data_IF_117410305193
#
_entry.id   IF_117410305193
#
_cell.length_a   1.000
_cell.length_b   1.000
_cell.length_c   1.000
_cell.angle_alpha   90.00
_cell.angle_beta   90.00
_cell.angle_gamma   90.00
#
_symmetry.space_group_name_H-M   'P 1'
#
loop_
_entity.id
_entity.type
_entity.pdbx_description
1 polymer ?
#
# COMPACT_ATOMS: atom_id res chain seq x y z
N UNK A 1 -11.21 48.69 16.83
CA UNK A 1 -9.67 47.92 17.69
C UNK A 1 -9.11 48.97 18.23
N UNK A 2 -8.35 49.48 19.60
CA UNK A 2 -7.60 50.43 19.42
C UNK A 2 -5.98 49.66 18.96
N UNK A 3 -4.94 51.01 18.45
CA UNK A 3 -3.57 50.58 18.00
C UNK A 3 -2.70 49.76 19.17
N UNK A 4 -2.88 49.76 20.31
CA UNK A 4 -2.27 49.50 21.39
C UNK A 4 -2.60 47.76 21.25
N UNK A 5 -3.68 47.45 21.03
CA UNK A 5 -3.89 45.66 21.04
C UNK A 5 -3.00 44.95 19.65
N UNK A 6 -2.90 45.35 18.83
CA UNK A 6 -2.17 45.47 17.60
C UNK A 6 -1.01 45.36 17.86
N UNK A 7 -0.23 46.22 18.42
CA UNK A 7 1.23 46.16 18.95
C UNK A 7 1.58 44.57 19.80
N UNK A 8 0.91 45.11 20.51
CA UNK A 8 0.99 43.80 21.63
C UNK A 8 0.12 42.71 21.09
N UNK A 9 -0.11 42.17 20.18
CA UNK A 9 -0.59 41.08 19.35
C UNK A 9 0.68 40.36 18.58
N UNK A 10 1.53 41.86 17.98
CA UNK A 10 2.64 41.22 17.48
C UNK A 10 3.83 40.88 17.85
N UNK A 11 4.00 41.17 19.21
CA UNK A 11 4.97 40.93 19.96
C UNK A 11 4.77 39.44 21.42
N UNK A 12 4.06 38.60 20.67
CA UNK A 12 3.93 37.52 21.62
C UNK A 12 4.81 36.66 21.61
N UNK A 13 5.73 36.30 22.10
CA UNK A 13 6.68 34.71 21.83
C UNK A 13 5.94 33.31 22.72
N UNK A 14 6.04 32.42 21.71
CA UNK A 14 5.66 31.11 22.38
C UNK A 14 6.67 30.39 22.59
N UNK A 15 6.65 29.73 23.63
CA UNK A 15 7.91 28.86 24.17
C UNK A 15 7.95 27.50 23.33
N UNK A 16 8.74 26.58 23.39
CA UNK A 16 9.09 24.84 22.99
C UNK A 16 7.86 23.81 23.27
N UNK A 17 7.64 24.29 25.30
CA UNK A 17 7.06 23.76 25.80
C UNK A 17 5.13 24.13 25.78
N UNK A 18 4.75 25.22 25.61
CA UNK A 18 3.67 25.75 24.96
C UNK A 18 2.88 25.56 23.48
N UNK A 19 3.98 25.40 22.12
CA UNK A 19 3.65 24.82 21.40
C UNK A 19 2.91 23.51 21.09
N UNK A 20 3.18 22.39 22.21
CA UNK A 20 2.85 21.23 22.55
C UNK A 20 2.85 20.22 21.15
N UNK A 21 2.69 20.51 19.98
CA UNK A 21 3.64 19.98 18.48
C UNK A 21 5.01 19.45 18.69
N UNK A 22 5.39 17.93 18.77
CA UNK A 22 6.90 17.63 19.04
C UNK A 22 7.72 18.27 18.18
N UNK A 23 7.11 18.26 16.60
CA UNK A 23 8.39 18.94 16.01
C UNK A 23 8.66 20.28 15.99
N UNK A 24 7.83 21.21 16.09
CA UNK A 24 8.12 22.87 16.52
C UNK A 24 8.62 22.30 17.80
N UNK A 25 8.31 21.79 18.78
CA UNK A 25 9.28 21.95 20.09
C UNK A 25 10.62 21.92 19.36
N UNK A 26 11.36 20.72 19.09
CA UNK A 26 12.54 20.28 18.39
C UNK A 26 13.15 21.54 17.23
N UNK A 27 12.33 22.33 16.95
CA UNK A 27 12.87 23.28 15.73
C UNK A 27 13.38 24.35 17.04
N UNK A 28 12.29 24.84 17.47
CA UNK A 28 12.07 25.97 18.83
C UNK A 28 13.14 25.57 19.72
N UNK A 29 13.69 24.35 19.79
CA UNK A 29 14.96 24.21 20.84
C UNK A 29 15.96 24.81 20.09
N UNK A 30 16.39 23.86 18.48
CA UNK A 30 17.46 24.80 17.81
C UNK A 30 17.25 25.95 17.64
N UNK A 31 16.41 26.89 16.96
CA UNK A 31 16.74 27.57 16.16
C UNK A 31 16.06 29.10 16.89
N UNK A 32 15.17 28.95 18.18
CA UNK A 32 14.52 30.05 19.17
C UNK A 32 15.42 30.38 19.69
N UNK A 33 15.15 31.92 20.10
CA UNK A 33 15.97 32.30 21.18
C UNK A 33 15.15 32.72 22.51
N UNK A 34 16.30 32.44 23.44
CA UNK A 34 16.10 32.49 25.08
C UNK A 34 14.98 33.57 25.56
N UNK A 35 13.71 33.75 25.44
CA UNK A 35 12.83 34.29 26.07
C UNK A 35 11.98 34.80 27.13
N UNK A 36 11.25 35.40 27.19
CA UNK A 36 9.49 35.30 28.23
C UNK A 36 8.58 34.39 27.47
N UNK A 37 8.23 33.34 27.54
CA UNK A 37 6.73 32.94 27.09
C UNK A 37 5.98 33.70 27.56
N UNK A 38 4.67 34.21 26.39
CA UNK A 38 3.31 35.04 26.85
C UNK A 38 2.38 34.05 27.33
N UNK A 39 2.66 32.93 26.68
CA UNK A 39 1.71 31.91 28.09
C UNK A 39 1.81 31.23 29.01
N UNK A 40 3.08 31.07 29.35
CA UNK A 40 2.96 30.30 30.62
C UNK A 40 4.26 31.50 31.49
N UNK A 41 4.34 32.41 31.02
CA UNK A 41 5.31 33.44 31.94
C UNK A 41 7.01 33.15 32.28
N UNK A 42 7.39 31.62 31.58
CA UNK A 42 8.46 31.36 31.91
C UNK A 42 9.67 31.71 30.83
N UNK A 43 10.63 32.13 31.68
CA UNK A 43 12.03 31.97 30.06
C UNK A 43 12.02 31.03 29.48
N UNK A 44 12.33 30.59 28.37
CA UNK A 44 12.66 29.83 27.35
C UNK A 44 12.98 29.92 26.13
N UNK A 45 13.35 29.13 25.46
CA UNK A 45 13.41 29.38 23.61
C UNK A 45 12.26 29.17 23.28
N UNK A 46 12.17 30.70 22.84
CA UNK A 46 11.00 30.91 22.33
C UNK A 46 10.73 31.45 20.47
N UNK A 47 9.73 31.79 20.08
CA UNK A 47 9.36 32.02 18.41
C UNK A 47 8.03 32.90 18.62
N UNK A 48 8.22 34.01 17.78
CA UNK A 48 6.81 34.96 17.64
C UNK A 48 5.83 34.19 17.29
N UNK A 49 4.69 34.47 17.83
CA UNK A 49 3.63 33.65 17.66
C UNK A 49 2.71 33.91 15.76
N UNK A 50 3.29 35.44 15.52
CA UNK A 50 3.39 35.32 13.82
C UNK A 50 3.82 34.37 13.02
N UNK A 51 4.98 33.79 13.45
CA UNK A 51 5.60 32.72 12.48
C UNK A 51 4.62 31.65 13.20
N UNK A 52 4.36 31.19 13.85
CA UNK A 52 3.60 30.06 13.63
C UNK A 52 2.40 30.30 13.49
N UNK A 53 1.51 31.48 13.26
CA UNK A 53 0.22 31.21 12.54
C UNK A 53 0.58 31.41 11.45
N UNK A 54 1.23 32.05 10.60
CA UNK A 54 1.72 32.02 8.95
C UNK A 54 1.98 30.66 8.75
N UNK A 55 2.60 29.38 9.68
CA UNK A 55 2.57 28.07 9.30
C UNK A 55 1.03 27.40 9.10
N UNK A 56 0.86 28.06 10.68
CA UNK A 56 -0.76 27.50 10.58
C UNK A 56 -1.97 27.51 9.41
N UNK A 57 -1.63 28.82 8.84
CA UNK A 57 -2.83 29.50 8.30
C UNK A 57 -2.05 28.40 6.85
N UNK A 58 -0.66 28.90 6.21
CA UNK A 58 -0.38 28.08 4.59
C UNK A 58 -0.93 26.35 5.14
N UNK A 59 -1.31 25.68 5.98
CA UNK A 59 -1.46 24.37 6.59
C UNK A 59 -3.02 24.15 6.21
N UNK A 60 -3.95 25.29 6.96
CA UNK A 60 -5.23 25.28 7.05
C UNK A 60 -5.50 25.72 5.64
N UNK A 61 -5.16 26.20 4.39
CA UNK A 61 -5.23 26.99 3.38
C UNK A 61 -4.92 25.43 2.11
N UNK A 62 -4.11 24.63 2.52
CA UNK A 62 -4.36 23.39 2.10
C UNK A 62 -4.96 22.28 2.12
N UNK A 63 -4.90 22.42 3.57
CA UNK A 63 -6.03 21.07 4.56
C UNK A 63 -7.81 20.97 4.24
N UNK A 64 -8.18 22.18 4.61
CA UNK A 64 -9.44 22.48 4.53
C UNK A 64 -9.96 23.92 3.16
N UNK A 65 -11.56 23.99 3.36
CA UNK A 65 -12.41 24.66 2.64
C UNK A 65 -13.49 25.02 3.43
N UNK A 66 -14.19 26.28 3.39
CA UNK A 66 -15.61 26.44 3.48
C UNK A 66 -16.58 25.04 3.39
N UNK A 67 -17.00 24.82 4.56
CA UNK A 67 -18.20 23.74 4.34
C UNK A 67 -19.33 24.02 3.41
N UNK A 68 -19.94 22.58 2.96
CA UNK A 68 -21.27 22.66 1.96
C UNK A 68 -22.57 23.10 2.83
N UNK A 69 -23.74 23.38 2.34
CA UNK A 69 -24.29 23.87 2.74
C UNK A 69 -25.48 22.52 2.80
N UNK A 70 -26.31 22.11 3.85
CA UNK A 70 -26.55 20.58 3.23
C UNK A 70 -28.11 20.84 4.54
N UNK A 71 -29.20 21.13 3.65
CA UNK A 71 -30.99 20.97 3.99
C UNK A 71 -30.59 19.46 4.84
N UNK A 72 -30.87 19.13 5.92
CA UNK A 72 -31.46 18.21 6.72
C UNK A 72 -32.95 18.43 7.13
N UNK A 73 -33.62 17.15 7.38
CA UNK A 73 -34.81 17.09 7.27
C UNK A 73 -35.24 16.34 8.78
N UNK A 74 -35.05 17.28 9.92
CA UNK A 74 -35.75 17.32 11.18
C UNK A 74 -37.25 17.75 11.38
N UNK A 75 -38.07 17.29 11.13
CA UNK A 75 -39.12 18.19 11.77
C UNK A 75 -39.13 19.97 10.89
N UNK A 76 -38.33 20.27 10.11
CA UNK A 76 -38.03 21.21 9.28
C UNK A 76 -37.21 21.39 8.76
N UNK A 77 -36.85 22.17 7.68
CA UNK A 77 -35.85 22.74 6.95
C UNK A 77 -34.72 23.22 8.02
N UNK A 78 -33.83 22.76 7.88
CA UNK A 78 -32.88 23.45 8.84
C UNK A 78 -31.46 23.83 7.74
N UNK A 79 -30.87 24.94 7.53
CA UNK A 79 -29.73 24.63 6.47
C UNK A 79 -28.22 24.54 7.87
N UNK A 80 -27.64 23.76 7.64
CA UNK A 80 -26.60 23.15 8.26
C UNK A 80 -25.36 22.97 7.46
N UNK A 81 -24.13 24.21 7.85
CA UNK A 81 -22.97 24.14 6.85
C UNK A 81 -22.58 22.76 7.91
N UNK A 82 -22.04 21.80 6.87
CA UNK A 82 -20.69 20.58 6.97
C UNK A 82 -19.72 21.15 7.88
N UNK A 83 -19.05 20.38 8.25
CA UNK A 83 -17.88 20.74 9.16
C UNK A 83 -17.43 21.17 10.45
N UNK A 84 -16.26 21.90 10.88
CA UNK A 84 -16.65 22.62 12.32
C UNK A 84 -15.83 24.14 12.31
N UNK A 85 -15.67 24.61 13.46
CA UNK A 85 -15.38 25.38 13.63
C UNK A 85 -13.66 26.14 13.60
N UNK A 86 -13.24 27.09 13.44
CA UNK A 86 -11.81 27.17 12.95
C UNK A 86 -10.90 26.16 14.28
N UNK A 87 -11.37 26.42 15.56
CA UNK A 87 -10.75 25.77 16.52
C UNK A 87 -10.43 24.69 16.50
N UNK A 88 -11.36 23.85 16.47
CA UNK A 88 -11.34 22.82 15.67
C UNK A 88 -9.73 21.96 15.31
N UNK A 89 -10.30 22.80 14.13
CA UNK A 89 -8.78 22.52 12.97
C UNK A 89 -7.74 23.02 13.37
N UNK A 90 -7.30 24.13 13.80
CA UNK A 90 -6.41 24.78 14.61
C UNK A 90 -5.81 23.26 15.73
N UNK A 91 -6.59 22.76 16.68
CA UNK A 91 -6.68 22.22 17.38
C UNK A 91 -6.17 20.43 16.95
N UNK A 92 -6.78 20.46 15.77
CA UNK A 92 -6.17 18.81 15.03
C UNK A 92 -4.58 19.24 14.50
N UNK A 93 -4.38 20.44 14.05
CA UNK A 93 -2.95 20.84 13.69
C UNK A 93 -1.70 20.68 14.62
N UNK A 94 -2.43 21.28 16.14
CA UNK A 94 -1.27 20.81 17.26
C UNK A 94 -1.58 19.25 18.30
N UNK A 95 -2.64 19.09 17.77
CA UNK A 95 -2.99 17.58 18.12
C UNK A 95 -3.19 18.23 19.92
N UNK A 96 -3.84 18.92 20.25
CA UNK A 96 -4.08 19.24 21.24
C UNK A 96 -5.60 19.80 21.24
N UNK A 97 -5.79 19.72 23.08
CA UNK A 97 -7.43 20.36 23.13
C UNK A 97 -7.75 21.54 22.29
N UNK A 98 -9.00 21.52 21.91
CA UNK A 98 -9.42 23.14 21.88
C UNK A 98 -9.48 24.49 22.53
N UNK A 99 -9.73 23.64 24.48
CA UNK A 99 -9.27 24.80 25.20
C UNK A 99 -7.91 24.98 25.44
N UNK A 100 -6.94 24.58 25.04
CA UNK A 100 -5.44 24.98 25.08
C UNK A 100 -5.09 26.36 24.66
N UNK A 101 -4.42 26.99 25.55
CA UNK A 101 -4.19 28.90 25.39
C UNK A 101 -3.53 28.80 24.14
N UNK A 102 -2.89 28.39 23.39
CA UNK A 102 -2.11 28.15 22.03
C UNK A 102 -2.97 28.39 21.05
N UNK A 103 -4.35 27.64 20.81
CA UNK A 103 -5.32 27.59 19.91
C UNK A 103 -5.76 28.74 19.67
N UNK A 104 -6.47 29.42 21.10
CA UNK A 104 -7.14 30.75 21.57
C UNK A 104 -6.14 31.81 20.70
N UNK A 105 -4.42 31.38 21.49
CA UNK A 105 -4.05 32.82 20.61
C UNK A 105 -3.43 32.46 18.89
N UNK A 106 -3.50 31.56 18.75
CA UNK A 106 -3.68 31.55 16.95
C UNK A 106 -4.91 31.55 16.46
N UNK A 107 -5.85 31.45 17.06
CA UNK A 107 -7.27 31.78 16.16
C UNK A 107 -7.67 33.58 16.22
N UNK A 108 -7.24 33.83 17.00
CA UNK A 108 -7.20 35.34 17.27
C UNK A 108 -6.45 35.76 16.05
N UNK A 109 -5.81 35.44 15.80
CA UNK A 109 -4.19 36.29 14.77
C UNK A 109 -4.54 35.93 13.17
N UNK A 110 -5.84 34.66 13.18
CA UNK A 110 -6.38 34.49 11.92
C UNK A 110 -6.91 35.02 11.08
N UNK A 111 -6.65 36.56 10.69
CA UNK A 111 -7.98 37.02 9.97
C UNK A 111 -8.15 36.50 8.89
N UNK A 112 -7.96 35.51 8.22
CA UNK A 112 -8.38 34.91 6.80
C UNK A 112 -9.47 33.80 6.97
N UNK A 113 -9.79 33.37 8.38
CA UNK A 113 -10.60 32.35 9.02
C UNK A 113 -12.07 33.05 9.30
N UNK A 114 -13.15 33.17 9.79
CA UNK A 114 -14.44 33.62 10.05
C UNK A 114 -14.82 32.18 11.64
N UNK A 115 -14.83 32.70 12.12
CA UNK A 115 -15.84 32.39 13.36
C UNK A 115 -17.12 31.57 13.29
N UNK A 116 -17.78 32.02 11.85
CA UNK A 116 -19.31 32.05 11.94
C UNK A 116 -19.21 31.03 10.55
N UNK A 117 -18.08 30.37 10.10
CA UNK A 117 -18.13 29.85 8.76
C UNK A 117 -17.83 28.29 9.58
N UNK A 118 -18.37 27.18 9.21
CA UNK A 118 -17.53 25.73 9.22
C UNK A 118 -16.52 25.06 8.20
N UNK A 119 -15.82 25.03 8.56
CA UNK A 119 -14.68 24.09 7.26
C UNK A 119 -15.07 22.90 7.56
N UNK A 120 -14.73 22.45 6.24
CA UNK A 120 -14.51 20.92 5.94
C UNK A 120 -13.10 20.73 5.31
N UNK A 121 -12.94 19.77 5.84
CA UNK A 121 -11.73 19.08 4.94
C UNK A 121 -11.93 18.82 3.94
N UNK A 122 -10.51 19.25 3.13
CA UNK A 122 -10.44 19.59 1.61
C UNK A 122 -10.21 18.04 0.87
N UNK A 123 -11.52 17.55 0.06
CA UNK A 123 -11.74 15.83 -0.15
C UNK A 123 -10.11 16.05 -0.71
N UNK A 124 -9.72 14.85 -0.42
CA UNK A 124 -8.27 14.12 -0.42
C UNK A 124 -8.40 13.89 -2.34
N UNK A 125 -8.23 15.02 -3.26
CA UNK A 125 -7.97 15.08 -4.32
C UNK A 125 -6.60 14.27 -4.61
N UNK A 126 -6.72 13.13 -5.60
CA UNK A 126 -5.61 12.30 -5.93
C UNK A 126 -4.76 12.94 -6.89
N UNK A 127 -5.01 14.55 -7.03
CA UNK A 127 -4.09 15.18 -7.94
C UNK A 127 -2.53 14.50 -7.61
N UNK A 128 -1.79 14.43 -6.92
CA UNK A 128 -0.90 14.62 -6.40
C UNK A 128 -0.26 13.12 -6.64
N UNK A 129 -0.70 11.83 -5.94
CA UNK A 129 -0.13 10.60 -6.22
C UNK A 129 -0.69 9.98 -7.77
N UNK A 130 -1.95 10.10 -7.79
CA UNK A 130 -3.00 10.16 -8.67
C UNK A 130 -2.49 10.40 -10.12
N UNK A 131 -1.60 11.63 -10.00
CA UNK A 131 -1.02 11.66 -11.40
C UNK A 131 -0.05 10.79 -11.29
N UNK A 132 0.80 10.83 -10.56
CA UNK A 132 2.23 10.17 -10.49
C UNK A 132 1.60 8.39 -10.61
N UNK A 133 1.13 8.00 -10.29
CA UNK A 133 0.45 6.52 -10.76
C UNK A 133 -0.01 6.61 -11.44
N UNK A 134 -0.32 7.18 -12.61
CA UNK A 134 -0.74 7.30 -13.85
C UNK A 134 0.10 7.59 -14.52
N UNK A 135 1.09 8.49 -14.75
CA UNK A 135 2.57 8.50 -15.51
C UNK A 135 3.44 7.28 -14.93
N UNK A 136 3.17 6.62 -14.28
CA UNK A 136 3.83 5.00 -13.74
C UNK A 136 3.02 4.34 -14.70
N UNK A 137 1.51 3.99 -14.44
CA UNK A 137 1.32 3.33 -15.15
C UNK A 137 1.53 3.67 -17.12
N UNK A 138 1.14 4.69 -17.28
CA UNK A 138 1.61 5.10 -18.49
C UNK A 138 3.07 4.83 -18.73
N UNK A 139 4.00 5.12 -18.28
CA UNK A 139 5.38 4.51 -18.59
C UNK A 139 5.47 3.25 -18.54
N UNK A 140 5.26 2.71 -17.92
CA UNK A 140 4.71 1.20 -18.05
C UNK A 140 4.54 0.66 -19.15
N UNK A 141 3.32 0.90 -19.97
CA UNK A 141 2.04 0.55 -20.80
C UNK A 141 2.89 1.10 -22.36
N UNK A 142 3.31 2.26 -21.99
CA UNK A 142 3.81 3.13 -23.44
C UNK A 142 5.03 3.89 -23.32
N UNK A 143 5.46 3.82 -22.60
CA UNK A 143 7.09 4.42 -22.16
C UNK A 143 8.23 3.56 -22.23
N UNK A 144 9.50 3.69 -21.70
CA UNK A 144 10.26 2.78 -21.59
C UNK A 144 10.16 2.02 -20.34
N UNK A 145 10.10 1.09 -20.67
CA UNK A 145 9.50 -0.20 -19.27
C UNK A 145 11.37 -0.89 -19.02
N UNK A 146 12.00 -0.55 -19.55
CA UNK A 146 13.08 -1.24 -18.84
C UNK A 146 14.30 -0.63 -18.04
N UNK A 147 14.58 0.83 -18.45
CA UNK A 147 14.99 1.69 -17.94
C UNK A 147 14.72 2.86 -17.37
N UNK A 148 13.49 2.84 -16.89
CA UNK A 148 12.33 3.77 -16.35
C UNK A 148 12.67 4.30 -15.08
N UNK A 149 13.56 5.48 -14.74
CA UNK A 149 13.66 5.90 -13.61
C UNK A 149 13.11 6.74 -12.67
N UNK A 150 12.13 7.14 -13.58
CA UNK A 150 10.57 7.88 -12.79
C UNK A 150 10.21 6.70 -12.34
N UNK A 151 9.48 5.61 -12.59
CA UNK A 151 9.37 4.24 -12.25
C UNK A 151 9.75 3.97 -10.93
N UNK A 152 11.26 3.67 -10.92
CA UNK A 152 12.07 3.10 -9.97
C UNK A 152 11.61 4.48 -9.17
N UNK A 153 11.83 6.06 -9.03
CA UNK A 153 11.89 7.01 -8.56
C UNK A 153 10.83 6.73 -7.38
N UNK A 154 9.52 6.30 -8.07
CA UNK A 154 8.21 6.44 -7.75
C UNK A 154 7.84 5.18 -6.45
N UNK A 155 8.83 4.32 -7.09
CA UNK A 155 8.78 2.87 -5.92
C UNK A 155 9.71 2.97 -4.75
N UNK A 156 10.65 3.85 -4.87
CA UNK A 156 11.34 4.00 -4.27
C UNK A 156 10.75 4.63 -2.90
N UNK A 157 10.16 5.97 -3.67
CA UNK A 157 9.43 6.56 -2.53
C UNK A 157 8.62 6.00 -1.90
N UNK A 158 7.23 5.47 -2.52
CA UNK A 158 6.05 4.44 -2.39
C UNK A 158 6.45 2.96 -1.12
N UNK A 159 8.33 2.61 -0.81
CA UNK A 159 8.47 1.33 -0.06
C UNK A 159 9.32 1.44 0.69
N UNK A 160 10.02 3.27 0.94
CA UNK A 160 11.21 4.00 1.49
C UNK A 160 10.61 3.35 3.23
N UNK A 161 11.52 2.15 3.39
CA UNK A 161 11.27 1.75 4.66
C UNK A 161 10.09 0.80 5.27
N UNK A 162 9.94 0.02 4.66
CA UNK A 162 9.47 -1.08 4.99
C UNK A 162 9.44 -2.07 6.29
N UNK A 163 10.83 -1.82 6.45
CA UNK A 163 12.14 -2.83 7.59
C UNK A 163 11.17 -1.85 8.67
N UNK A 164 10.93 -0.77 8.81
CA UNK A 164 10.57 0.28 10.01
C UNK A 164 9.35 0.18 10.47
N UNK A 165 8.53 -0.45 9.80
CA UNK A 165 6.86 -0.10 10.10
C UNK A 165 6.60 -1.40 10.54
N UNK A 166 8.05 -2.48 11.04
CA UNK A 166 7.72 -3.36 12.29
C UNK A 166 7.58 -2.94 13.33
N UNK A 167 6.64 -2.08 13.74
CA UNK A 167 6.87 -1.34 15.01
C UNK A 167 6.48 -1.88 16.25
N UNK A 168 6.77 -2.71 17.19
CA UNK A 168 6.42 -2.67 18.49
C UNK A 168 5.76 -4.18 18.90
N UNK A 169 4.84 -4.85 17.69
CA UNK A 169 4.67 -6.05 18.01
C UNK A 169 4.77 -6.83 16.32
N UNK A 170 5.28 -8.60 16.09
CA UNK A 170 5.29 -9.04 14.85
C UNK A 170 3.94 -9.27 13.99
N UNK A 171 2.98 -9.00 15.02
CA UNK A 171 1.08 -9.12 14.42
C UNK A 171 0.89 -7.95 13.21
N UNK A 172 1.59 -6.74 13.37
CA UNK A 172 1.51 -5.29 12.72
C UNK A 172 2.13 -5.15 11.33
N UNK A 173 2.78 -5.35 11.31
CA UNK A 173 4.34 -5.74 10.26
C UNK A 173 3.91 -5.89 9.02
N UNK A 174 4.05 -5.24 8.09
CA UNK A 174 3.92 -5.22 6.89
C UNK A 174 4.97 -6.46 6.39
N UNK A 175 6.11 -6.01 6.69
CA UNK A 175 7.01 -7.19 6.12
C UNK A 175 6.90 -8.55 7.31
N UNK A 176 6.43 -9.64 6.88
CA UNK A 176 6.68 -10.47 7.88
C UNK A 176 8.30 -11.89 7.90
N UNK A 177 8.55 -11.95 8.37
CA UNK A 177 9.39 -13.12 8.77
C UNK A 177 8.65 -14.54 8.58
N UNK A 178 8.46 -15.20 7.54
CA UNK A 178 8.04 -16.33 7.85
C UNK A 178 8.99 -17.52 7.96
N UNK A 179 9.25 -18.45 8.96
CA UNK A 179 10.37 -19.15 9.48
C UNK A 179 9.38 -20.84 9.34
N UNK A 180 10.02 -21.99 9.14
CA UNK A 180 9.70 -23.25 9.14
C UNK A 180 9.27 -23.75 10.52
N UNK A 181 8.74 -23.28 11.28
CA UNK A 181 8.13 -23.08 12.71
C UNK A 181 6.90 -22.39 12.43
N UNK A 182 6.84 -21.38 11.94
CA UNK A 182 5.50 -20.11 12.16
C UNK A 182 4.51 -20.12 11.21
N UNK A 183 5.40 -20.83 10.37
CA UNK A 183 4.65 -20.90 8.33
C UNK A 183 3.18 -21.11 8.30
N UNK A 184 2.12 -20.94 7.71
CA UNK A 184 1.12 -21.62 7.63
C UNK A 184 1.58 -22.27 6.54
N UNK A 185 0.97 -23.92 6.81
CA UNK A 185 0.71 -24.68 5.12
C UNK A 185 0.44 -23.79 4.23
N UNK A 186 1.29 -23.99 2.89
CA UNK A 186 1.37 -23.52 1.69
C UNK A 186 0.37 -24.44 0.78
N UNK A 187 -0.41 -24.43 0.16
CA UNK A 187 -0.88 -25.57 -0.74
C UNK A 187 -0.75 -25.00 -2.34
N UNK A 188 -0.42 -25.22 -3.10
CA UNK A 188 -0.89 -25.40 -4.53
C UNK A 188 -1.10 -26.62 -5.45
N UNK A 189 -1.61 -25.90 -6.49
CA UNK A 189 -2.33 -26.66 -7.26
C UNK A 189 -2.50 -26.57 -8.86
N UNK A 190 -2.89 -27.10 -9.75
CA UNK A 190 -2.45 -27.37 -11.62
C UNK A 190 -3.76 -27.96 -11.75
N UNK A 191 -4.26 -27.50 -12.86
CA UNK A 191 -5.46 -27.96 -13.95
C UNK A 191 -4.82 -28.77 -14.47
N UNK A 192 -5.73 -30.30 -14.22
CA UNK A 192 -4.93 -31.06 -15.78
C UNK A 192 -6.34 -31.47 -16.40
N UNK A 193 -5.34 -31.00 -17.61
CA UNK A 193 -6.28 -31.85 -19.17
C UNK A 193 -6.14 -33.28 -19.52
N UNK A 194 -5.66 -34.06 -18.74
CA UNK A 194 -5.87 -35.20 -19.00
C UNK A 194 -5.44 -36.15 -18.26
N UNK A 195 -5.86 -37.53 -17.72
CA UNK A 195 -5.44 -38.16 -17.14
C UNK A 195 -4.08 -38.69 -16.86
N UNK A 196 -2.89 -38.52 -18.47
CA UNK A 196 -1.70 -38.30 -18.36
C UNK A 196 -1.14 -37.29 -17.25
N UNK A 197 -1.49 -36.15 -17.40
CA UNK A 197 -1.08 -35.12 -16.09
C UNK A 197 -1.05 -35.52 -15.09
N UNK A 198 -2.49 -36.26 -14.70
CA UNK A 198 -2.55 -36.34 -13.27
C UNK A 198 -1.46 -37.75 -12.78
N UNK A 199 -0.99 -38.47 -13.50
CA UNK A 199 -0.11 -39.74 -13.24
C UNK A 199 1.44 -38.61 -13.51
N UNK A 200 1.94 -38.16 -14.04
CA UNK A 200 2.72 -37.36 -14.07
C UNK A 200 2.93 -36.65 -12.66
N UNK A 201 2.26 -35.80 -12.51
CA UNK A 201 1.92 -35.30 -11.06
C UNK A 201 2.25 -36.02 -9.53
N UNK A 202 1.54 -37.13 -10.28
CA UNK A 202 1.30 -38.44 -8.72
C UNK A 202 2.70 -39.29 -8.47
N UNK A 203 3.21 -39.03 -9.75
CA UNK A 203 4.77 -39.80 -10.36
C UNK A 203 5.88 -38.71 -9.47
N UNK A 204 5.90 -37.57 -10.03
CA UNK A 204 6.50 -36.64 -8.70
C UNK A 204 5.89 -35.45 -8.49
N UNK A 205 4.99 -35.70 -7.53
CA UNK A 205 4.66 -34.46 -6.71
C UNK A 205 5.65 -33.18 -6.66
N UNK A 206 6.63 -33.43 -5.92
CA UNK A 206 7.35 -32.32 -5.69
C UNK A 206 7.90 -31.23 -6.81
N UNK A 207 8.65 -32.55 -7.53
CA UNK A 207 9.08 -31.39 -9.16
C UNK A 207 7.65 -31.02 -9.34
N UNK A 208 6.50 -31.55 -9.86
CA UNK A 208 5.48 -30.88 -10.89
C UNK A 208 4.94 -29.80 -10.64
N UNK A 209 4.59 -30.01 -8.76
CA UNK A 209 4.06 -29.03 -8.09
C UNK A 209 4.73 -28.25 -7.96
N UNK A 210 6.16 -27.87 -8.11
CA UNK A 210 6.48 -26.77 -7.56
C UNK A 210 6.95 -25.55 -8.83
N UNK A 211 7.75 -24.55 -8.78
CA UNK A 211 7.74 -23.01 -9.78
C UNK A 211 8.40 -23.81 -10.96
N UNK A 212 7.49 -24.02 -11.97
CA UNK A 212 8.20 -24.04 -13.70
C UNK A 212 9.05 -23.90 -13.52
N UNK A 213 10.42 -24.32 -14.94
CA UNK A 213 11.63 -23.87 -15.05
C UNK A 213 11.12 -22.91 -16.18
N UNK A 214 12.47 -22.08 -16.16
CA UNK A 214 12.73 -20.29 -16.55
C UNK A 214 11.90 -20.40 -18.29
N UNK A 215 12.29 -21.69 -18.82
CA UNK A 215 11.75 -22.39 -20.20
C UNK A 215 10.38 -22.38 -20.63
N UNK A 216 9.59 -22.40 -19.72
CA UNK A 216 8.23 -22.73 -19.66
C UNK A 216 7.19 -21.84 -18.56
N UNK A 217 8.08 -21.49 -17.89
CA UNK A 217 7.54 -20.35 -17.16
C UNK A 217 6.51 -19.59 -17.75
N UNK A 218 5.64 -19.43 -17.67
CA UNK A 218 4.26 -18.32 -18.10
C UNK A 218 4.74 -17.17 -17.20
N UNK A 219 3.40 -16.08 -18.20
CA UNK A 219 3.11 -14.83 -17.46
C UNK A 219 2.18 -15.21 -16.20
N UNK A 220 2.52 -14.35 -15.45
CA UNK A 220 1.38 -13.82 -14.07
C UNK A 220 1.61 -12.76 -13.36
N UNK A 221 0.37 -12.37 -12.46
CA UNK A 221 0.81 -10.98 -11.85
C UNK A 221 2.05 -10.62 -11.36
N UNK A 222 2.61 -11.89 -10.72
CA UNK A 222 3.84 -10.71 -9.97
C UNK A 222 5.38 -11.69 -10.63
N UNK A 223 5.00 -11.88 -11.79
CA UNK A 223 6.48 -12.35 -12.56
C UNK A 223 6.07 -12.41 -14.24
N UNK A 224 6.73 -11.95 -15.05
CA UNK A 224 6.70 -11.81 -16.96
C UNK A 224 7.29 -13.54 -17.01
N UNK A 225 6.60 -13.58 -18.57
CA UNK A 225 6.85 -14.56 -18.78
C UNK A 225 8.43 -15.18 -18.64
N UNK A 226 9.21 -16.28 -18.61
CA UNK A 226 10.65 -16.93 -18.47
C UNK A 226 11.06 -16.46 -17.35
N UNK A 227 10.17 -15.69 -16.28
CA UNK A 227 10.64 -15.66 -14.77
C UNK A 227 9.86 -16.39 -13.89
N UNK A 228 10.49 -17.63 -13.45
CA UNK A 228 9.90 -18.40 -12.61
C UNK A 228 9.37 -17.43 -11.51
N UNK A 229 8.08 -18.34 -10.66
CA UNK A 229 7.84 -18.00 -9.37
C UNK A 229 6.94 -19.28 -8.76
N UNK A 230 6.76 -18.83 -7.63
CA UNK A 230 5.87 -19.80 -7.40
C UNK A 230 4.70 -19.25 -6.55
N UNK A 231 3.41 -19.34 -6.93
CA UNK A 231 2.65 -19.61 -6.58
C UNK A 231 1.33 -20.52 -5.71
N UNK A 232 0.89 -20.06 -4.06
CA UNK A 232 -0.13 -20.83 -3.33
C UNK A 232 -0.79 -20.24 -2.69
N UNK A 233 -0.93 -20.97 -2.14
CA UNK A 233 -2.55 -20.11 -0.86
C UNK A 233 -2.75 -20.86 0.14
N UNK A 234 -2.50 -20.18 1.68
CA UNK A 234 -2.55 -20.41 3.17
C UNK A 234 -3.74 -21.98 3.28
N UNK A 235 -4.67 -21.70 2.25
CA UNK A 235 -6.12 -22.80 2.35
C UNK A 235 -5.71 -23.48 0.70
N UNK A 236 -6.19 -25.12 1.26
CA UNK A 236 -6.40 -25.85 -0.11
C UNK A 236 -7.58 -25.27 -1.02
N UNK A 237 -8.61 -24.98 -0.65
CA UNK A 237 -9.56 -24.44 -1.17
C UNK A 237 -9.67 -23.20 -1.98
N UNK A 238 -8.76 -22.25 -1.19
CA UNK A 238 -8.45 -21.38 -1.82
C UNK A 238 -7.51 -21.38 -3.14
N UNK A 239 -6.18 -22.32 -2.78
CA UNK A 239 -5.59 -22.71 -3.69
C UNK A 239 -6.56 -23.45 -5.33
N UNK A 240 -7.59 -24.07 -5.23
CA UNK A 240 -8.25 -24.67 -6.06
C UNK A 240 -9.28 -23.72 -6.78
N UNK A 241 -9.95 -22.78 -5.58
CA UNK A 241 -10.73 -21.38 -6.70
C UNK A 241 -10.22 -20.66 -6.75
N UNK A 242 -8.50 -20.42 -7.03
CA UNK A 242 -7.93 -18.95 -7.65
C UNK A 242 -7.60 -19.79 -9.41
N UNK A 243 -7.69 -21.16 -9.00
CA UNK A 243 -7.33 -21.74 -10.47
C UNK A 243 -8.76 -21.73 -11.64
N UNK A 244 -10.10 -21.04 -11.28
CA UNK A 244 -11.13 -20.88 -11.76
C UNK A 244 -11.59 -22.44 -12.74
N UNK A 245 -11.09 -23.66 -12.00
CA UNK A 245 -11.42 -24.81 -13.18
C UNK A 245 -12.93 -24.52 -13.87
N UNK A 246 -13.41 -25.22 -14.86
CA UNK A 246 -14.69 -25.37 -15.31
C UNK A 246 -14.92 -26.81 -14.61
N UNK A 247 -16.09 -26.67 -14.64
CA UNK A 247 -17.41 -27.92 -13.99
C UNK A 247 -16.81 -28.90 -14.88
N UNK A 248 -16.36 -30.20 -14.88
CA UNK A 248 -16.24 -31.41 -15.40
C UNK A 248 -14.08 -31.68 -15.26
N UNK A 249 -13.62 -30.37 -15.14
CA UNK A 249 -12.34 -30.05 -14.52
C UNK A 249 -11.86 -30.67 -14.08
N UNK A 250 -10.49 -31.23 -14.08
CA UNK A 250 -9.27 -31.78 -13.12
C UNK A 250 -8.17 -31.06 -12.22
N UNK A 251 -8.20 -30.94 -11.25
CA UNK A 251 -7.20 -30.35 -10.54
C UNK A 251 -6.69 -31.38 -9.35
N UNK A 252 -4.91 -30.96 -9.30
CA UNK A 252 -4.21 -31.66 -8.61
C UNK A 252 -3.51 -31.06 -7.77
N UNK A 253 -3.65 -31.07 -5.92
CA UNK A 253 -2.86 -30.33 -5.20
C UNK A 253 -2.33 -31.09 -4.09
N UNK A 254 -1.30 -30.18 -3.76
CA UNK A 254 -0.13 -30.86 -2.62
C UNK A 254 0.08 -29.73 -1.58
N UNK A 255 0.76 -29.80 -0.64
CA UNK A 255 1.06 -29.06 0.13
C UNK A 255 2.51 -28.89 0.35
N UNK A 256 2.88 -27.84 0.85
CA UNK A 256 4.01 -27.24 0.75
C UNK A 256 4.33 -26.69 2.50
N UNK A 257 6.07 -27.03 2.21
CA UNK A 257 6.14 -26.07 3.80
C UNK A 257 7.65 -24.96 3.63
N UNK A 258 8.15 -24.45 4.29
CA UNK A 258 8.90 -23.88 4.03
C UNK A 258 10.69 -24.28 4.82
N UNK A 259 11.27 -24.45 3.95
CA UNK A 259 12.73 -24.81 4.69
C UNK A 259 13.73 -24.27 5.85
N UNK A 260 13.38 -22.94 5.77
CA UNK A 260 13.78 -21.50 6.03
C UNK A 260 13.39 -20.49 5.68
N UNK A 261 13.85 -19.15 6.77
CA UNK A 261 13.31 -18.56 6.51
C UNK A 261 13.30 -17.53 5.86
N UNK A 262 11.94 -16.76 5.03
CA UNK A 262 11.63 -15.84 4.20
C UNK A 262 11.15 -14.71 4.62
N UNK A 263 11.57 -13.63 3.77
CA UNK A 263 10.85 -12.10 4.08
C UNK A 263 9.90 -11.75 2.93
N UNK A 264 8.59 -11.84 3.60
CA UNK A 264 7.45 -11.44 2.40
C UNK A 264 6.76 -10.46 3.18
N UNK A 265 6.22 -9.40 1.71
CA UNK A 265 5.61 -8.30 2.04
C UNK A 265 4.15 -8.39 2.45
N UNK A 266 3.45 -8.37 3.34
CA UNK A 266 2.22 -8.81 3.49
C UNK A 266 0.81 -7.36 2.63
N UNK A 267 0.62 -7.28 1.50
CA UNK A 267 -0.15 -6.65 1.01
C UNK A 267 -1.64 -6.55 1.89
N UNK A 268 -2.18 -7.28 2.63
CA UNK A 268 -3.42 -6.89 3.22
C UNK A 268 -3.08 -6.49 4.65
N UNK A 269 -2.00 -6.58 4.71
CA UNK A 269 -1.48 -5.96 6.09
C UNK A 269 -1.68 -4.58 6.39
N UNK A 270 -1.63 -3.82 5.20
CA UNK A 270 -1.52 -2.19 4.65
C UNK A 270 -2.69 -1.36 5.17
N UNK A 271 -4.03 -2.07 4.89
CA UNK A 271 -4.96 -1.20 5.53
C UNK A 271 -4.94 -1.34 6.66
N UNK A 272 -4.29 -1.64 7.78
CA UNK A 272 -4.25 -1.85 9.33
C UNK A 272 -3.03 -1.80 10.01
N UNK A 273 -2.16 -1.50 8.80
CA UNK A 273 -0.73 -1.14 9.51
C UNK A 273 -0.29 -0.14 10.29
N UNK A 274 0.35 0.31 11.22
CA UNK A 274 1.08 0.68 11.91
C UNK A 274 2.04 1.78 10.77
N UNK A 275 1.69 2.61 10.27
CA UNK A 275 3.02 3.04 9.44
C UNK A 275 3.84 3.38 10.27
N UNK A 276 4.02 4.04 11.60
CA UNK A 276 5.01 4.75 12.16
C UNK A 276 3.80 5.94 12.92
N UNK A 277 4.49 6.90 14.03
CA UNK A 277 3.59 7.92 14.45
C UNK A 277 3.26 9.14 13.15
N UNK A 278 2.26 9.32 13.06
CA UNK A 278 1.32 10.36 12.30
C UNK A 278 2.30 11.63 12.13
N UNK A 279 2.80 11.90 10.69
CA UNK A 279 3.42 12.99 10.84
C UNK A 279 3.05 14.53 11.19
N UNK A 280 3.75 15.27 11.57
CA UNK A 280 3.39 16.37 12.21
C UNK A 280 2.93 17.62 11.31
N UNK A 281 1.41 18.16 11.48
CA UNK A 281 1.37 19.90 10.21
C UNK A 281 2.32 19.96 9.70
N UNK A 282 3.86 20.43 10.85
CA UNK A 282 4.46 21.27 10.59
C UNK A 282 5.80 20.50 9.84
N UNK A 283 5.63 19.64 9.73
CA UNK A 283 6.70 18.70 8.85
C UNK A 283 6.36 19.10 7.28
N UNK A 284 7.50 19.91 7.02
CA UNK A 284 7.61 20.31 5.49
C UNK A 284 7.22 19.04 4.13
N UNK A 285 7.62 18.02 4.42
CA UNK A 285 7.20 16.44 4.31
C UNK A 285 5.63 15.87 4.26
N UNK A 286 5.04 16.80 5.28
CA UNK A 286 3.50 15.75 5.84
C UNK A 286 2.79 15.61 4.73
N UNK A 287 2.25 16.55 3.82
CA UNK A 287 1.20 15.93 2.72
C UNK A 287 2.09 14.73 1.79
N UNK A 288 3.18 14.96 1.67
CA UNK A 288 3.99 13.80 1.09
C UNK A 288 4.41 12.22 1.67
N UNK A 289 4.22 12.78 2.77
CA UNK A 289 4.21 11.32 3.82
C UNK A 289 2.50 10.92 3.96
N UNK A 290 1.79 11.68 4.50
CA UNK A 290 0.13 10.97 4.56
C UNK A 290 0.06 10.40 3.43
N UNK A 291 0.12 11.30 1.73
CA UNK A 291 -0.44 10.79 0.70
C UNK A 291 -0.09 9.20 0.68
N UNK A 292 1.56 8.89 0.63
CA UNK A 292 1.93 8.14 0.69
C UNK A 292 0.70 6.39 1.67
N UNK A 293 1.16 6.99 2.85
CA UNK A 293 -0.04 6.28 3.78
C UNK A 293 -1.27 5.82 2.88
N UNK A 294 -1.94 6.74 2.59
CA UNK A 294 -3.35 6.18 1.80
C UNK A 294 -2.77 5.45 0.57
N UNK A 295 -2.01 5.92 0.03
CA UNK A 295 -1.18 4.98 -1.32
C UNK A 295 -1.18 3.85 -1.00
N UNK A 296 -0.63 3.75 -0.22
CA UNK A 296 0.09 1.83 0.86
C UNK A 296 -1.08 1.43 1.19
N UNK A 297 -2.03 2.14 1.76
CA UNK A 297 -3.61 1.17 2.02
C UNK A 297 -4.61 1.12 0.16
N UNK A 298 -4.49 2.09 -0.35
CA UNK A 298 -4.78 1.98 -1.79
C UNK A 298 -4.30 0.50 -2.61
N UNK A 299 -3.05 0.33 -2.41
CA UNK A 299 -1.87 -0.44 -3.43
C UNK A 299 -2.48 -2.02 -3.33
N UNK A 300 -3.69 -2.31 -2.38
CA UNK A 300 -3.75 -3.70 -1.93
C UNK A 300 -4.92 -4.05 -2.82
N UNK A 301 -6.33 -2.91 -3.17
CA UNK A 301 -7.30 -2.79 -4.23
C UNK A 301 -6.56 -3.49 -5.42
N UNK A 302 -5.41 -2.73 -5.81
CA UNK A 302 -4.79 -2.41 -7.04
C UNK A 302 -4.38 -4.24 -7.43
N UNK A 303 -3.71 -4.69 -6.25
CA UNK A 303 -3.02 -5.88 -6.58
C UNK A 303 -4.35 -6.67 -6.72
N UNK A 304 -5.38 -6.93 -6.04
CA UNK A 304 -6.54 -7.92 -5.40
C UNK A 304 -7.62 -7.29 -6.79
N UNK A 305 -7.90 -6.99 -7.52
CA UNK A 305 -8.24 -6.73 -8.42
C UNK A 305 -8.50 -7.70 -9.68
N UNK A 306 -9.22 -8.18 -9.67
CA UNK A 306 -8.95 -9.78 -10.91
C UNK A 306 -8.76 -8.91 -12.41
N UNK A 307 -8.02 -9.79 -13.02
CA UNK A 307 -7.60 -9.85 -14.24
C UNK A 307 -8.23 -10.94 -14.71
N UNK A 308 -8.89 -10.48 -16.02
CA UNK A 308 -9.24 -11.34 -16.98
C UNK A 308 -8.39 -12.50 -17.89
N UNK A 309 -9.02 -13.50 -18.01
CA UNK A 309 -7.89 -14.11 -19.03
C UNK A 309 -7.90 -13.87 -20.19
N UNK A 310 -6.37 -13.69 -20.95
CA UNK A 310 -6.75 -12.58 -22.46
C UNK A 310 -6.63 -11.43 -22.15
N UNK A 311 -6.26 -10.68 -20.89
CA UNK A 311 -5.93 -9.56 -20.68
C UNK A 311 -4.78 -8.97 -19.22
N UNK A 312 -3.82 -9.84 -19.74
CA UNK A 312 -2.64 -9.77 -19.04
C UNK A 312 -1.92 -8.64 -19.54
N UNK A 313 -1.40 -7.91 -19.97
CA UNK A 313 -1.47 -6.51 -20.12
C UNK A 313 -1.53 -6.25 -19.00
N UNK A 314 -2.51 -5.99 -18.19
CA UNK A 314 -3.25 -5.54 -17.21
C UNK A 314 -2.07 -6.17 -15.82
N UNK A 315 -1.32 -7.50 -16.22
CA UNK A 315 -0.25 -7.73 -14.99
C UNK A 315 1.01 -7.24 -15.17
N UNK A 316 1.42 -5.98 -16.05
CA UNK A 316 2.52 -5.20 -16.34
C UNK A 316 3.09 -4.50 -15.11
N UNK A 317 1.74 -3.51 -14.23
CA UNK A 317 2.05 -3.01 -13.36
C UNK A 317 2.03 -3.65 -12.36
N UNK A 318 2.02 -5.03 -11.84
CA UNK A 318 2.35 -5.91 -10.66
C UNK A 318 3.61 -6.55 -10.54
N UNK A 319 3.77 -6.78 -12.01
CA UNK A 319 5.37 -7.60 -12.32
C UNK A 319 6.12 -6.78 -12.19
N UNK A 320 5.86 -5.48 -12.42
CA UNK A 320 7.00 -4.60 -12.16
C UNK A 320 7.50 -4.09 -10.17
N UNK A 321 6.25 -4.20 -10.27
CA UNK A 321 6.25 -4.21 -8.49
C UNK A 321 6.98 -5.16 -7.93
N UNK A 322 6.38 -6.66 -8.43
CA UNK A 322 7.21 -7.25 -7.64
C UNK A 322 8.83 -7.77 -8.05
N UNK A 323 8.88 -7.27 -9.19
CA UNK A 323 10.06 -6.78 -9.61
C UNK A 323 11.63 -5.88 -8.51
N UNK A 324 10.59 -4.98 -8.44
CA UNK A 324 10.98 -4.18 -7.82
C UNK A 324 11.45 -4.52 -6.23
N UNK A 325 10.16 -5.02 -5.64
CA UNK A 325 10.53 -5.65 -4.53
C UNK A 325 11.80 -6.74 -4.60
N UNK A 326 11.50 -7.63 -5.59
CA UNK A 326 12.56 -9.11 -5.47
C UNK A 326 14.19 -8.67 -5.91
N UNK A 327 14.72 -7.30 -6.44
CA UNK A 327 15.87 -6.45 -7.01
C UNK A 327 16.03 -5.42 -6.36
N UNK A 328 15.61 -4.58 -5.32
CA UNK A 328 16.01 -3.22 -5.18
C UNK A 328 16.06 -2.82 -4.02
N UNK A 329 14.94 -3.36 -3.22
CA UNK A 329 14.81 -3.66 -1.79
C UNK A 329 15.63 -3.78 -0.87
N UNK A 330 16.30 -3.14 -0.05
CA UNK A 330 17.46 -3.57 1.41
C UNK A 330 16.63 -3.73 2.52
N UNK A 331 16.55 -4.86 3.03
CA UNK A 331 16.97 -6.01 2.70
C UNK A 331 15.84 -6.92 1.81
N UNK A 332 16.21 -7.59 1.11
CA UNK A 332 15.58 -8.45 0.10
C UNK A 332 14.16 -9.25 0.47
N UNK A 333 13.17 -8.82 -0.23
CA UNK A 333 12.10 -9.19 -0.15
C UNK A 333 11.64 -10.37 -0.75
N UNK A 334 11.61 -11.94 -0.68
CA UNK A 334 11.60 -13.43 -0.97
C UNK A 334 9.81 -13.25 -1.74
N UNK A 335 9.26 -12.49 -1.60
CA UNK A 335 7.80 -13.18 -1.91
C UNK A 335 6.53 -11.69 -1.05
N UNK A 336 5.32 -12.46 -1.80
CA UNK A 336 4.52 -11.57 -1.46
C UNK A 336 3.21 -12.10 -1.16
N UNK A 337 2.21 -11.43 -0.31
CA UNK A 337 0.72 -12.17 0.36
C UNK A 337 0.07 -11.04 0.24
N UNK A 338 -0.95 -11.34 -0.21
CA UNK A 338 -2.73 -10.59 -1.04
C UNK A 338 -3.13 -11.31 -1.30
N UNK A 339 -4.51 -10.68 -0.53
CA UNK A 339 -6.01 -11.63 -0.15
C UNK A 339 -6.22 -11.91 -1.87
N UNK A 340 -7.15 -13.14 -1.68
CA UNK A 340 -7.78 -13.97 -2.84
C UNK A 340 -9.02 -13.50 -3.14
N UNK A 341 -9.07 -13.36 -4.36
CA UNK A 341 -10.32 -12.53 -5.25
C UNK A 341 -11.63 -13.59 -4.93
N UNK A 342 -11.22 -15.03 -5.08
CA UNK A 342 -12.22 -15.62 -5.52
C UNK A 342 -12.73 -16.54 -4.21
N UNK A 343 -12.19 -16.17 -3.18
CA UNK A 343 -12.38 -16.54 -1.65
C UNK A 343 -11.80 -15.34 -0.92
N UNK A 344 -12.67 -14.15 0.00
CA UNK A 344 -12.46 -13.19 0.20
C UNK A 344 -11.76 -13.65 1.89
N UNK A 345 -11.78 -14.96 2.30
CA UNK A 345 -11.10 -15.06 3.28
C UNK A 345 -10.01 -15.90 3.45
N UNK A 346 -9.85 -16.12 2.42
CA UNK A 346 -8.15 -16.95 2.14
C UNK A 346 -7.26 -15.95 1.14
N UNK A 347 -5.93 -15.89 1.74
CA UNK A 347 -5.18 -15.52 1.17
C UNK A 347 -4.04 -15.87 0.37
N UNK A 348 -3.47 -15.41 -0.74
CA UNK A 348 -2.61 -15.97 -1.75
C UNK A 348 -1.17 -15.83 -1.77
N UNK A 349 -0.04 -16.30 -1.56
CA UNK A 349 1.45 -16.23 -1.29
C UNK A 349 2.22 -16.75 -2.80
N UNK A 350 3.08 -15.43 -3.40
CA UNK A 350 3.72 -15.99 -4.24
C UNK A 350 5.12 -15.40 -4.11
N UNK A 351 6.02 -16.56 -4.26
CA UNK A 351 7.60 -16.69 -3.76
C UNK A 351 8.58 -16.30 -4.96
N UNK A 352 9.31 -15.41 -5.03
CA UNK A 352 9.76 -15.12 -5.93
C UNK A 352 11.24 -16.12 -6.45
N UNK A 353 11.33 -15.90 -7.88
CA UNK A 353 12.47 -16.99 -8.60
C UNK A 353 13.60 -17.31 -7.50
N UNK A 354 14.37 -16.05 -6.99
CA UNK A 354 15.56 -16.59 -6.56
C UNK A 354 15.20 -17.12 -4.86
N UNK A 355 14.16 -17.51 -4.53
CA UNK A 355 14.09 -17.93 -3.44
C UNK A 355 13.26 -19.65 -3.61
N UNK A 356 12.35 -19.31 -4.42
CA UNK A 356 11.45 -20.92 -5.16
C UNK A 356 12.17 -21.73 -6.11
N UNK A 357 13.75 -21.08 -6.64
CA UNK A 357 13.90 -22.01 -8.03
C UNK A 357 15.50 -22.22 -7.15
N UNK A 358 15.58 -23.45 -7.63
CA UNK A 358 17.27 -24.10 -7.56
C UNK A 358 18.28 -23.54 -8.46
N UNK A 359 19.19 -23.27 -7.94
CA UNK A 359 20.22 -22.62 -8.73
C UNK A 359 20.77 -23.32 -9.88
N UNK A 360 20.77 -22.74 -11.17
CA UNK A 360 21.00 -23.37 -12.66
C UNK A 360 22.21 -22.45 -13.11
N UNK A 361 23.24 -23.40 -13.75
CA UNK A 361 23.84 -22.71 -14.93
C UNK A 361 23.30 -22.02 -15.93
N UNK A 362 24.07 -21.68 -16.29
CA UNK A 362 23.64 -20.60 -17.46
C UNK A 362 24.40 -20.76 -18.49
N UNK A 363 23.97 -21.70 -19.66
CA UNK A 363 24.40 -21.89 -20.74
C UNK A 363 24.55 -20.93 -21.66
N UNK A 364 25.32 -20.71 -22.67
CA UNK A 364 25.23 -19.82 -23.53
C UNK A 364 26.07 -19.85 -24.77
N UNK A 365 25.36 -19.70 -26.21
CA UNK A 365 26.20 -19.63 -27.51
C UNK A 365 26.28 -18.51 -27.98
N UNK A 366 27.38 -18.47 -28.46
CA UNK A 366 27.88 -17.16 -29.24
C UNK A 366 29.27 -17.69 -30.26
N UNK A 367 28.40 -17.53 -31.63
CA UNK A 367 29.28 -17.93 -32.70
C UNK A 367 29.84 -19.74 -32.81
N UNK A 368 28.86 -20.77 -32.16
CA UNK A 368 29.05 -21.50 -31.59
C UNK A 368 30.15 -21.56 -30.88
N UNK A 369 30.75 -21.19 -30.38
CA UNK A 369 31.11 -21.16 -28.85
C UNK A 369 30.28 -21.29 -27.97
N UNK A 370 29.96 -22.16 -27.41
CA UNK A 370 29.57 -22.78 -26.02
C UNK A 370 30.42 -22.77 -25.08
N UNK A 371 29.35 -21.64 -24.33
CA UNK A 371 30.18 -21.84 -22.58
C UNK A 371 29.28 -22.17 -21.48
N UNK A 372 29.36 -22.80 -20.19
CA UNK A 372 29.13 -22.56 -19.13
C UNK A 372 29.40 -21.84 -17.87
N UNK A 373 28.78 -20.83 -17.31
CA UNK A 373 28.85 -20.06 -16.43
C UNK A 373 28.14 -20.57 -15.49
N UNK A 374 29.41 -20.80 -14.05
CA UNK A 374 28.75 -21.81 -12.92
C UNK A 374 27.43 -21.26 -12.64
N UNK A 375 26.61 -21.69 -11.63
CA UNK A 375 25.50 -21.51 -11.28
C UNK A 375 25.61 -20.32 -10.44
N UNK A 376 25.06 -19.11 -10.61
CA UNK A 376 24.69 -17.82 -10.24
C UNK A 376 24.41 -18.36 -8.42
N UNK A 377 24.58 -17.39 -7.79
CA UNK A 377 24.51 -17.82 -6.33
C UNK A 377 22.96 -17.32 -6.24
N UNK A 378 22.10 -18.54 -6.40
CA UNK A 378 20.63 -18.31 -6.17
C UNK A 378 20.48 -19.07 -4.72
N UNK A 379 19.62 -18.56 -3.91
CA UNK A 379 19.21 -19.51 -2.51
C UNK A 379 18.49 -21.12 -3.14
N UNK A 380 19.18 -21.98 -2.12
CA UNK A 380 18.47 -23.05 -1.93
C UNK A 380 17.21 -22.91 -2.41
N UNK A 381 16.28 -23.48 -2.68
CA UNK A 381 14.54 -23.23 -3.04
C UNK A 381 14.11 -23.53 -1.55
N UNK A 382 13.22 -22.60 -0.78
CA UNK A 382 12.79 -22.27 0.73
C UNK A 382 11.49 -23.10 0.49
N UNK A 383 11.25 -23.99 -0.19
CA UNK A 383 10.21 -24.76 -0.04
C UNK A 383 10.22 -26.54 -0.36
N UNK A 384 9.49 -27.04 0.65
CA UNK A 384 10.02 -28.45 0.47
C UNK A 384 8.20 -29.25 0.11
N UNK A 385 7.76 -29.69 -0.51
CA UNK A 385 6.80 -30.83 -0.76
C UNK A 385 6.51 -31.45 0.63
N UNK A 386 5.37 -31.59 1.15
CA UNK A 386 4.65 -32.60 2.30
C UNK A 386 4.09 -34.16 1.68
N UNK A 387 4.87 -35.19 2.05
CA UNK A 387 4.43 -36.19 1.37
C UNK A 387 3.10 -36.49 1.80
N UNK A 388 2.15 -37.26 1.02
CA UNK A 388 1.18 -37.94 1.52
C UNK A 388 0.19 -36.80 1.17
N UNK A 389 -0.03 -35.58 1.01
CA UNK A 389 -0.68 -34.56 1.05
C UNK A 389 -1.22 -34.53 -0.58
N UNK A 390 -1.34 -35.14 -1.08
CA UNK A 390 -1.30 -34.98 -2.53
C UNK A 390 -3.37 -35.92 -2.75
N UNK A 391 -4.07 -34.24 -3.30
CA UNK A 391 -5.40 -34.54 -3.42
C UNK A 391 -5.93 -34.38 -4.86
N UNK A 392 -5.95 -35.43 -5.76
CA UNK A 392 -7.30 -35.32 -6.43
C UNK A 392 -8.61 -34.53 -6.21
N UNK A 393 -9.06 -33.80 -7.54
CA UNK A 393 -10.22 -32.85 -7.10
C UNK A 393 -10.89 -33.18 -8.62
N UNK A 394 -12.41 -33.52 -8.13
CA UNK A 394 -13.05 -33.52 -9.24
C UNK A 394 -13.82 -32.08 -9.14
N UNK A 395 -14.28 -30.99 -10.19
CA UNK A 395 -15.13 -30.16 -10.04
C UNK A 395 -16.47 -30.42 -10.71
N UNK A 396 -17.14 -30.69 -9.45
CA UNK A 396 -18.98 -30.89 -9.50
C UNK A 396 -19.71 -29.95 -9.79
N UNK A 397 -19.35 -28.45 -9.48
CA UNK A 397 -20.25 -27.67 -9.43
C UNK A 397 -19.14 -26.00 -9.19
N UNK A 398 -19.56 -25.05 -9.97
CA UNK A 398 -19.14 -23.86 -9.61
C UNK A 398 -20.17 -22.61 -9.12
N UNK A 399 -20.03 -22.04 -8.11
CA UNK A 399 -21.04 -21.18 -7.61
C UNK A 399 -20.56 -19.68 -7.98
N UNK A 400 -21.45 -18.88 -8.87
CA UNK A 400 -21.29 -17.35 -9.33
C UNK A 400 -22.75 -16.83 -9.02
N UNK A 401 -22.22 -15.73 -8.50
CA UNK A 401 -22.84 -14.32 -8.53
C UNK A 401 -23.00 -13.49 -9.50
N UNK A 402 -24.07 -13.34 -10.32
CA UNK A 402 -24.51 -12.21 -11.79
C UNK A 402 -25.43 -11.11 -11.26
N UNK A 403 -24.78 -9.79 -12.12
CA UNK A 403 -25.30 -8.43 -11.73
C UNK A 403 -25.91 -8.12 -12.97
N UNK A 404 -27.14 -8.49 -12.97
CA UNK A 404 -27.87 -7.82 -14.89
C UNK A 404 -28.29 -6.76 -14.59
N UNK A 405 -27.21 -5.59 -15.68
CA UNK A 405 -27.78 -4.59 -16.24
C UNK A 405 -28.72 -4.09 -16.91
N UNK A 406 -29.99 -4.12 -17.28
CA UNK A 406 -30.35 -4.02 -18.67
C UNK A 406 -29.84 -2.71 -19.44
N UNK A 407 -29.10 -2.92 -20.54
CA UNK A 407 -28.49 -1.84 -21.52
C UNK A 407 -29.56 -1.30 -22.13
N UNK A 408 -30.25 -0.13 -22.49
CA UNK A 408 -30.96 0.89 -23.66
C UNK A 408 -30.32 0.14 -24.72
N UNK A 409 -31.56 0.21 -25.27
CA UNK A 409 -31.18 -0.41 -26.81
C UNK A 409 -31.08 1.07 -27.53
N UNK A 410 -30.10 1.50 -28.35
CA UNK A 410 -30.10 2.28 -29.08
C UNK A 410 -29.78 3.52 -28.71
N UNK A 411 -29.05 4.12 -27.55
CA UNK A 411 -28.37 4.68 -27.12
C UNK A 411 -26.57 4.99 -26.86
N UNK A 412 -26.16 5.70 -27.69
CA UNK A 412 -24.43 5.96 -28.18
C UNK A 412 -23.68 5.75 -26.35
N UNK A 413 -24.22 5.88 -25.47
CA UNK A 413 -23.11 5.90 -24.22
C UNK A 413 -24.24 5.26 -22.89
N UNK A 414 -23.96 3.89 -22.80
CA UNK A 414 -23.89 4.10 -21.45
C UNK A 414 -22.55 4.08 -20.45
N UNK A 415 -22.76 4.70 -19.62
CA UNK A 415 -21.91 5.15 -18.71
C UNK A 415 -22.29 3.38 -17.20
N UNK A 416 -21.65 2.69 -17.73
CA UNK A 416 -21.26 1.77 -16.75
C UNK A 416 -20.83 2.05 -15.58
N UNK A 417 -20.90 2.33 -14.35
CA UNK A 417 -20.44 2.73 -13.25
C UNK A 417 -20.15 1.67 -12.71
N UNK A 418 -18.60 0.91 -12.97
CA UNK A 418 -18.04 -0.17 -11.89
C UNK A 418 -17.47 0.15 -10.93
N UNK A 419 -18.60 0.55 -9.98
CA UNK A 419 -18.22 0.28 -8.48
C UNK A 419 -17.40 -0.96 -8.04
N UNK A 420 -16.09 -1.10 -7.90
CA UNK A 420 -14.95 -2.65 -7.54
C UNK A 420 -14.73 -2.19 -6.80
#
# INVERSE_FOLDING_TARGET
MPKDDETAMAAQKICFKCVMDSYLERQIRRKGATDTCSLCASTRKCIPLAQIVTRVEAILRAYICEGEYRRRWSGGAVDCQEGGSIDIWVSEIFRCDNVEPIVSAVCRQLNSYSDDINYSKRPFTPDGIGHQWGDFQEGMMHGNRFFNESAKTFLDWLFEGLDKHSASSDEHGVVRELTAENAPSIYRARTCMSQGTVKEIAADPARNLAAPPKEVAGEGRMNPAGVPAFYGAFERKTCVAELRPPVGGTVVSGKFKLKRAVRVLDFERFENADLGPEPSFFDPKYFSKIARREFLRYIHNIITVPVLPGSERQYLTTQVIAGYLANHCKPRIDGVIFKSVQNKSGSNIVLFSHVACPAKSVIWELNGVHGINGTKSSDSPCIQYVEGSLIHHEIQRVAYRHVGISLPEGQEEVAVDYEW
#
